data_IF_717422780481
#
_entry.id   IF_717422780481
#
_cell.length_a   1.000
_cell.length_b   1.000
_cell.length_c   1.000
_cell.angle_alpha   90.00
_cell.angle_beta   90.00
_cell.angle_gamma   90.00
#
_symmetry.space_group_name_H-M   'P 1'
#
loop_
_entity.id
_entity.type
_entity.pdbx_description
1 polymer ?
#
# COMPACT_ATOMS: atom_id res chain seq x y z
N UNK A 1 10.29 24.90 12.33
CA UNK A 1 8.86 25.48 11.66
C UNK A 1 8.14 26.31 12.93
N UNK A 2 8.07 27.66 12.92
CA UNK A 2 6.86 28.27 13.64
C UNK A 2 5.73 28.38 12.97
N UNK A 3 4.62 27.95 13.55
CA UNK A 3 3.06 28.17 13.25
C UNK A 3 2.55 28.93 13.75
N UNK A 4 1.66 29.61 13.46
CA UNK A 4 1.38 31.07 13.59
C UNK A 4 0.15 31.07 14.45
N UNK A 5 -0.21 31.33 15.61
CA UNK A 5 -1.17 31.07 16.45
C UNK A 5 -2.92 31.04 16.45
N UNK A 6 -3.04 31.76 14.78
CA UNK A 6 -4.11 31.72 13.99
C UNK A 6 -4.56 30.02 13.64
N UNK A 7 -3.38 29.98 12.98
CA UNK A 7 -3.26 28.17 12.63
C UNK A 7 -3.66 27.33 12.93
N UNK A 8 -2.90 27.47 14.85
CA UNK A 8 -2.95 26.81 15.52
C UNK A 8 -4.34 26.64 16.11
N UNK A 9 -4.85 27.48 16.26
CA UNK A 9 -6.36 27.52 16.73
C UNK A 9 -7.10 26.96 15.82
N UNK A 10 -6.78 27.19 14.42
CA UNK A 10 -7.88 27.06 13.04
C UNK A 10 -8.21 25.52 13.07
N UNK A 11 -6.56 24.50 13.22
CA UNK A 11 -6.62 23.21 13.48
C UNK A 11 -6.95 23.05 14.74
N UNK A 12 -6.88 23.43 15.70
CA UNK A 12 -7.82 22.90 16.99
C UNK A 12 -9.07 23.27 17.01
N UNK A 13 -9.63 23.89 15.94
CA UNK A 13 -11.20 24.06 15.98
C UNK A 13 -11.90 23.04 15.06
N UNK A 14 -11.09 22.93 13.86
CA UNK A 14 -11.26 21.90 13.11
C UNK A 14 -11.16 20.26 13.89
N UNK A 15 -10.53 20.29 14.84
CA UNK A 15 -10.24 19.00 15.40
C UNK A 15 -11.06 18.65 16.65
N UNK A 16 -11.87 19.48 17.25
CA UNK A 16 -12.59 19.37 18.37
C UNK A 16 -14.03 19.92 18.10
N UNK A 17 -15.01 18.99 18.98
CA UNK A 17 -16.26 19.90 18.93
C UNK A 17 -17.35 19.45 18.04
N UNK A 18 -16.48 18.48 16.72
CA UNK A 18 -16.98 18.18 15.36
C UNK A 18 -18.84 17.31 15.57
N UNK A 19 -19.46 17.92 14.95
CA UNK A 19 -20.93 17.05 14.96
C UNK A 19 -20.50 16.05 13.96
N UNK A 20 -21.15 15.57 14.07
CA UNK A 20 -21.14 13.89 13.05
C UNK A 20 -22.59 13.34 12.80
N UNK A 21 -23.23 13.08 11.89
CA UNK A 21 -24.89 12.10 11.47
C UNK A 21 -24.62 11.73 10.33
N UNK A 22 -25.34 10.53 10.10
CA UNK A 22 -25.45 9.95 9.04
C UNK A 22 -27.21 10.25 8.35
N UNK A 23 -26.53 11.30 6.78
CA UNK A 23 -27.71 11.31 6.28
C UNK A 23 -28.21 10.33 4.94
N UNK A 24 -29.43 9.46 5.18
CA UNK A 24 -30.13 8.66 4.51
C UNK A 24 -31.23 9.00 3.56
N UNK A 25 -30.97 9.77 2.39
CA UNK A 25 -31.81 10.72 1.46
C UNK A 25 -32.12 11.95 2.11
N UNK A 26 -33.22 12.65 1.59
CA UNK A 26 -33.74 14.29 1.48
C UNK A 26 -33.77 13.96 3.05
N UNK A 27 -34.60 13.02 3.43
CA UNK A 27 -35.61 13.47 5.08
C UNK A 27 -34.91 12.70 6.13
N UNK A 28 -33.94 11.84 6.23
CA UNK A 28 -33.37 11.03 7.34
C UNK A 28 -32.26 11.30 7.61
N UNK A 29 -31.77 11.62 9.15
CA UNK A 29 -30.50 11.89 9.45
C UNK A 29 -30.97 11.32 10.52
N UNK A 30 -29.82 10.75 10.83
CA UNK A 30 -29.43 9.63 12.36
C UNK A 30 -29.54 11.52 13.41
N UNK A 31 -29.12 10.67 14.81
CA UNK A 31 -28.45 11.71 16.09
C UNK A 31 -27.59 12.17 15.91
N UNK A 32 -27.14 13.48 16.25
CA UNK A 32 -26.00 14.02 15.85
C UNK A 32 -25.20 13.57 17.49
N UNK A 33 -23.37 13.40 17.06
CA UNK A 33 -22.84 12.79 18.34
C UNK A 33 -21.45 13.83 17.71
N UNK A 34 -21.17 14.37 18.73
CA UNK A 34 -20.07 14.99 18.59
C UNK A 34 -18.66 14.79 19.10
N UNK A 35 -17.64 14.48 18.30
CA UNK A 35 -16.75 13.96 18.51
C UNK A 35 -15.17 14.55 18.64
N UNK A 36 -14.70 14.30 19.49
CA UNK A 36 -13.33 14.97 19.94
C UNK A 36 -12.01 14.45 19.55
N UNK A 37 -12.12 13.26 19.16
CA UNK A 37 -10.45 12.36 18.55
C UNK A 37 -10.72 12.12 16.94
N UNK A 38 -9.57 11.39 16.78
CA UNK A 38 -9.52 11.45 15.44
C UNK A 38 -9.10 12.38 14.58
N UNK A 39 -8.76 12.35 13.71
CA UNK A 39 -9.57 13.56 12.03
C UNK A 39 -10.34 12.75 11.45
N UNK A 40 -11.20 13.60 10.58
CA UNK A 40 -12.02 13.73 9.85
C UNK A 40 -11.64 12.80 8.18
N UNK A 41 -12.38 11.63 8.57
CA UNK A 41 -11.78 10.33 6.75
C UNK A 41 -12.72 11.41 6.02
N UNK A 42 -11.19 11.36 4.82
CA UNK A 42 -11.87 11.46 3.17
C UNK A 42 -11.65 13.21 3.04
N UNK A 43 -10.39 13.26 4.14
CA UNK A 43 -10.49 15.14 3.91
C UNK A 43 -8.69 15.26 3.63
N UNK A 44 -8.39 16.50 3.02
CA UNK A 44 -6.97 16.34 2.62
C UNK A 44 -6.15 16.71 3.45
N UNK A 45 -6.85 17.13 4.84
CA UNK A 45 -5.63 17.88 5.51
C UNK A 45 -5.38 16.36 7.01
N UNK A 46 -6.31 15.64 6.56
CA UNK A 46 -6.17 14.32 7.78
C UNK A 46 -5.21 14.01 7.79
N UNK A 47 -4.57 13.20 6.37
CA UNK A 47 -3.22 12.44 6.18
C UNK A 47 -2.37 13.58 6.54
N UNK A 48 -2.11 14.73 6.40
CA UNK A 48 -1.47 15.80 6.63
C UNK A 48 -0.77 15.95 8.27
N UNK A 49 -2.30 15.67 9.08
CA UNK A 49 -2.34 16.12 10.44
C UNK A 49 -1.83 14.50 11.12
N UNK A 50 -2.09 13.34 10.65
CA UNK A 50 -1.95 12.14 10.83
C UNK A 50 0.06 12.23 10.96
N UNK A 51 0.53 12.48 9.52
CA UNK A 51 1.99 12.50 9.69
C UNK A 51 2.44 13.73 10.42
N UNK A 52 2.35 14.35 10.82
CA UNK A 52 2.56 15.50 11.78
C UNK A 52 2.83 14.92 13.13
N UNK A 53 1.69 14.53 13.58
CA UNK A 53 1.55 13.67 14.74
C UNK A 53 2.14 12.99 15.02
N UNK A 54 2.89 11.68 13.95
CA UNK A 54 3.40 10.77 14.07
C UNK A 54 4.82 11.09 13.58
N UNK A 55 5.12 12.30 13.71
CA UNK A 55 6.64 12.88 12.72
C UNK A 55 7.61 12.82 14.04
N UNK A 56 7.83 12.49 15.21
CA UNK A 56 8.51 12.52 15.92
C UNK A 56 8.95 10.94 16.58
N UNK A 57 8.23 10.03 16.07
CA UNK A 57 8.19 8.59 16.10
C UNK A 57 9.40 8.58 15.20
N UNK A 58 10.43 8.17 15.56
CA UNK A 58 11.92 7.75 14.82
C UNK A 58 12.08 6.77 15.39
N UNK A 59 12.93 5.95 15.08
CA UNK A 59 14.33 4.38 15.27
C UNK A 59 14.98 5.63 15.84
N UNK A 60 15.88 4.80 16.54
CA UNK A 60 17.15 4.76 17.78
C UNK A 60 17.92 4.23 16.91
N UNK A 61 17.70 3.05 16.64
CA UNK A 61 18.91 2.10 16.59
C UNK A 61 18.62 2.09 14.86
N UNK A 62 20.11 2.46 14.30
CA UNK A 62 20.11 2.84 12.49
C UNK A 62 20.29 1.64 11.90
N UNK A 63 20.24 0.58 12.44
CA UNK A 63 19.83 -0.60 12.12
C UNK A 63 18.77 -1.25 12.15
N UNK A 64 17.79 -0.49 12.53
CA UNK A 64 16.25 -1.09 12.68
C UNK A 64 15.50 0.18 12.22
N UNK A 65 15.29 0.91 10.74
CA UNK A 65 14.34 1.98 10.11
C UNK A 65 12.77 1.68 10.29
N UNK A 66 12.24 2.45 11.03
CA UNK A 66 10.93 2.53 11.06
C UNK A 66 10.46 3.23 9.44
N UNK A 67 9.40 2.87 9.00
CA UNK A 67 9.11 3.08 7.83
C UNK A 67 7.62 3.10 7.95
N UNK A 68 6.99 4.31 7.89
CA UNK A 68 5.15 4.88 7.73
C UNK A 68 4.95 5.14 6.82
N UNK A 69 3.75 4.74 6.95
CA UNK A 69 2.72 5.07 5.58
C UNK A 69 1.12 5.22 6.22
N UNK A 70 0.87 6.53 5.90
CA UNK A 70 -0.55 6.73 7.06
C UNK A 70 -0.40 5.85 8.29
N UNK A 71 -1.52 5.09 8.62
CA UNK A 71 -1.70 4.40 9.74
C UNK A 71 -0.92 3.20 9.52
N UNK A 72 0.10 2.63 8.22
CA UNK A 72 0.67 1.35 8.19
C UNK A 72 2.21 1.81 8.38
N UNK A 73 2.95 0.86 9.92
CA UNK A 73 4.31 0.87 9.78
C UNK A 73 4.34 0.02 9.66
N UNK A 74 5.86 0.12 9.02
CA UNK A 74 6.73 -1.55 8.69
C UNK A 74 8.33 -0.98 9.89
N UNK A 75 8.77 -2.06 10.97
CA UNK A 75 9.81 -1.85 11.64
C UNK A 75 10.56 -2.94 10.76
N UNK A 76 11.82 -2.82 9.76
CA UNK A 76 12.56 -3.90 10.20
C UNK A 76 14.21 -3.65 10.47
N UNK A 77 14.57 -5.06 11.25
CA UNK A 77 15.74 -5.13 12.18
C UNK A 77 16.38 -6.10 11.24
N UNK A 78 17.67 -5.25 11.23
CA UNK A 78 18.79 -6.62 10.86
C UNK A 78 19.43 -7.28 11.38
N UNK A 79 19.32 -8.64 11.63
CA UNK A 79 20.15 -9.57 13.17
C UNK A 79 21.27 -9.89 12.39
N UNK A 80 22.38 -9.33 13.20
CA UNK A 80 23.36 -10.09 12.99
C UNK A 80 23.98 -11.58 13.93
N UNK A 81 24.90 -12.04 13.57
CA UNK A 81 25.11 -12.90 14.84
C UNK A 81 23.92 -13.77 15.49
N UNK A 82 22.86 -13.84 14.87
CA UNK A 82 21.53 -14.27 15.35
C UNK A 82 21.10 -13.56 16.61
N UNK A 83 21.76 -12.15 17.13
CA UNK A 83 21.42 -11.36 17.92
C UNK A 83 20.54 -10.70 17.60
N UNK A 84 19.00 -10.58 17.65
CA UNK A 84 17.99 -10.01 17.89
C UNK A 84 17.46 -9.09 18.69
N UNK A 85 18.52 -8.37 19.78
CA UNK A 85 18.30 -7.47 21.09
C UNK A 85 17.72 -6.38 20.11
N UNK A 86 18.94 -5.68 19.67
CA UNK A 86 18.28 -4.48 19.07
C UNK A 86 16.76 -4.51 18.24
N UNK A 87 16.48 -5.15 17.54
CA UNK A 87 15.16 -5.15 16.94
C UNK A 87 14.36 -5.20 18.10
N UNK A 88 14.21 -5.95 18.79
CA UNK A 88 13.21 -6.71 20.16
C UNK A 88 13.36 -5.36 20.96
N UNK A 89 14.12 -4.12 21.27
CA UNK A 89 14.17 -3.33 21.85
C UNK A 89 13.56 -2.09 21.11
N UNK A 90 13.43 -1.98 20.11
CA UNK A 90 13.07 -1.07 18.99
C UNK A 90 11.46 -1.36 18.86
N UNK A 91 11.20 -2.25 18.90
CA UNK A 91 10.06 -2.84 19.20
C UNK A 91 9.23 -2.12 20.42
N UNK A 92 9.72 -2.68 21.52
CA UNK A 92 9.33 -2.53 22.98
C UNK A 92 9.32 -0.81 23.02
N UNK A 93 10.23 -0.05 22.26
CA UNK A 93 9.92 1.24 22.51
C UNK A 93 9.34 2.29 21.62
N UNK A 94 8.69 1.29 20.31
CA UNK A 94 7.52 1.86 19.10
C UNK A 94 6.65 1.28 20.22
N UNK A 95 6.16 0.32 20.44
CA UNK A 95 5.10 0.02 21.83
C UNK A 95 4.77 1.09 22.78
N UNK A 96 5.92 1.23 23.49
CA UNK A 96 5.73 2.61 24.66
C UNK A 96 5.91 4.09 24.04
N UNK A 97 5.99 4.16 22.87
CA UNK A 97 6.04 5.40 21.76
C UNK A 97 4.70 5.54 21.45
N UNK A 98 3.92 4.57 21.04
CA UNK A 98 2.25 4.70 21.02
C UNK A 98 1.27 4.68 22.04
N UNK A 99 1.84 4.05 23.19
CA UNK A 99 1.03 4.33 24.61
C UNK A 99 1.16 5.71 24.90
N UNK A 100 2.15 6.27 25.13
CA UNK A 100 2.42 7.91 25.28
C UNK A 100 2.04 8.34 24.14
N UNK A 101 1.82 8.44 22.94
CA UNK A 101 0.64 8.82 22.19
C UNK A 101 -0.73 8.53 22.07
N UNK A 102 -1.44 7.78 22.71
CA UNK A 102 -2.79 7.28 23.05
C UNK A 102 -3.01 6.57 21.54
N UNK A 103 -2.31 6.16 20.99
CA UNK A 103 -2.45 4.72 19.94
C UNK A 103 -2.18 3.71 20.06
N UNK A 104 -3.74 2.95 19.70
CA UNK A 104 -3.96 1.94 20.02
C UNK A 104 -3.28 0.37 18.00
N UNK A 105 -2.16 -0.08 19.13
CA UNK A 105 -1.58 -1.10 18.13
C UNK A 105 -2.59 -2.18 17.91
N UNK A 106 -2.95 -2.32 16.85
CA UNK A 106 -3.86 -3.95 16.42
C UNK A 106 -2.69 -4.53 16.51
N UNK A 107 -2.57 -5.68 17.50
CA UNK A 107 -1.80 -6.62 17.41
C UNK A 107 -2.09 -7.76 16.56
N UNK A 108 -3.11 -8.37 16.34
CA UNK A 108 -3.88 -9.45 15.43
C UNK A 108 -3.78 -9.06 14.23
N UNK A 109 -3.46 -7.66 13.80
CA UNK A 109 -3.02 -7.36 12.30
C UNK A 109 -1.53 -7.11 12.24
N UNK A 110 -0.86 -7.03 13.13
CA UNK A 110 0.25 -6.95 12.97
C UNK A 110 0.60 -8.49 12.99
N UNK A 111 2.13 -8.13 12.07
CA UNK A 111 2.73 -9.91 11.43
C UNK A 111 4.33 -9.17 11.55
N UNK A 112 4.53 -10.42 11.91
CA UNK A 112 6.19 -10.85 11.60
C UNK A 112 6.61 -11.50 10.96
N UNK A 113 7.73 -11.20 9.69
CA UNK A 113 8.23 -12.05 8.86
C UNK A 113 9.96 -12.02 8.84
N UNK A 114 10.63 -13.28 8.89
CA UNK A 114 11.63 -13.53 8.90
C UNK A 114 12.10 -13.41 7.48
N UNK A 115 13.23 -12.59 7.43
CA UNK A 115 13.95 -13.21 5.76
C UNK A 115 15.01 -13.45 6.08
N UNK A 116 15.32 -14.76 5.91
CA UNK A 116 17.03 -15.46 6.00
C UNK A 116 17.03 -16.60 4.57
N UNK A 117 18.07 -16.63 3.90
CA UNK A 117 18.57 -16.96 2.73
C UNK A 117 19.33 -18.30 3.49
N UNK A 118 19.80 -18.48 4.40
CA UNK A 118 20.77 -19.56 4.80
C UNK A 118 19.77 -20.92 4.68
N UNK A 119 20.65 -21.60 4.47
CA UNK A 119 20.25 -23.30 3.97
C UNK A 119 19.22 -23.56 5.63
N UNK A 120 20.18 -23.57 6.90
CA UNK A 120 19.40 -23.64 8.03
C UNK A 120 19.25 -22.67 8.67
N UNK A 121 18.06 -21.78 9.10
CA UNK A 121 17.57 -20.78 9.96
C UNK A 121 17.37 -21.52 10.82
N UNK A 122 18.12 -20.31 11.97
CA UNK A 122 17.73 -20.40 13.41
C UNK A 122 16.11 -20.25 13.80
N UNK A 123 15.81 -21.04 15.10
CA UNK A 123 14.33 -20.45 15.57
C UNK A 123 14.53 -19.49 16.19
N UNK A 124 13.64 -18.06 15.77
CA UNK A 124 14.18 -16.92 16.43
C UNK A 124 12.38 -17.00 17.04
N UNK A 125 12.67 -16.49 18.94
CA UNK A 125 11.34 -16.36 19.60
C UNK A 125 10.68 -15.32 19.00
N UNK A 126 9.28 -15.40 19.53
CA UNK A 126 8.35 -15.12 19.02
C UNK A 126 8.31 -13.68 19.66
N UNK A 127 8.02 -12.54 18.88
CA UNK A 127 7.61 -11.45 19.36
C UNK A 127 5.95 -11.29 20.20
N UNK A 128 6.02 -10.71 21.20
CA UNK A 128 5.27 -10.49 21.92
C UNK A 128 5.06 -9.20 22.30
N UNK A 129 3.92 -8.37 21.89
CA UNK A 129 3.02 -7.31 22.42
C UNK A 129 1.99 -7.11 23.49
N UNK A 130 2.13 -6.72 24.29
CA UNK A 130 0.89 -6.34 25.09
C UNK A 130 0.35 -7.64 25.70
N UNK A 131 1.68 -9.09 25.95
CA UNK A 131 1.10 -10.28 25.82
C UNK A 131 0.28 -11.37 24.87
N UNK A 132 0.38 -10.34 24.09
CA UNK A 132 -0.54 -11.46 22.66
C UNK A 132 0.86 -11.51 21.63
N UNK A 133 1.12 -12.47 21.72
CA UNK A 133 2.23 -13.32 20.33
C UNK A 133 1.82 -13.17 18.68
N UNK A 134 2.95 -12.37 18.71
CA UNK A 134 2.65 -11.85 16.86
C UNK A 134 2.60 -12.96 15.98
N UNK A 135 2.01 -13.00 14.89
CA UNK A 135 1.91 -14.16 14.06
C UNK A 135 2.96 -14.13 13.35
N UNK A 136 3.91 -14.96 13.20
CA UNK A 136 5.00 -15.04 12.38
C UNK A 136 4.35 -15.84 10.68
N UNK A 137 4.54 -14.60 9.96
CA UNK A 137 4.20 -15.47 8.50
C UNK A 137 5.40 -15.17 7.16
N UNK A 138 5.12 -16.44 6.54
CA UNK A 138 5.63 -16.78 5.27
C UNK A 138 5.81 -15.85 4.19
N UNK A 139 4.51 -15.01 3.80
CA UNK A 139 3.97 -14.27 2.99
C UNK A 139 2.84 -12.85 3.62
N UNK A 140 3.28 -11.97 3.32
CA UNK A 140 2.81 -10.65 3.47
C UNK A 140 2.35 -9.77 2.38
N UNK A 141 1.01 -8.79 2.81
CA UNK A 141 0.80 -8.30 1.53
C UNK A 141 0.67 -7.06 2.29
N UNK A 142 2.25 -6.03 1.87
CA UNK A 142 2.74 -4.85 2.28
C UNK A 142 2.01 -3.23 1.02
N UNK A 143 1.74 -2.97 1.23
CA UNK A 143 1.42 -1.68 0.94
C UNK A 143 0.65 -1.69 -0.78
N UNK A 144 -0.04 -3.25 -1.21
CA UNK A 144 -0.50 -3.62 -2.34
C UNK A 144 0.70 -4.31 -3.27
N UNK A 145 1.88 -4.65 -2.37
CA UNK A 145 3.02 -5.76 -2.95
C UNK A 145 2.83 -7.02 -2.22
N UNK A 146 2.83 -8.09 -2.84
CA UNK A 146 2.82 -9.48 -1.89
C UNK A 146 4.19 -9.82 -1.81
N UNK A 147 5.04 -9.78 -0.92
CA UNK A 147 6.09 -10.16 -0.33
C UNK A 147 6.29 -11.34 0.42
N UNK A 148 7.43 -12.36 -0.06
CA UNK A 148 7.49 -14.05 0.60
C UNK A 148 9.15 -13.75 1.26
N UNK A 149 9.19 -14.26 2.17
CA UNK A 149 10.24 -14.37 3.51
C UNK A 149 11.39 -14.88 2.33
N UNK A 150 12.03 -15.56 1.17
CA UNK A 150 12.85 -15.87 0.46
C UNK A 150 13.21 -14.82 -0.64
N UNK A 151 11.73 -13.34 -0.57
CA UNK A 151 12.03 -12.61 -2.05
C UNK A 151 12.09 -12.97 -3.17
N UNK A 152 11.42 -14.14 -3.42
CA UNK A 152 11.36 -14.49 -4.48
C UNK A 152 10.49 -13.76 -5.31
N UNK A 153 9.49 -13.60 -5.32
CA UNK A 153 8.51 -12.50 -6.07
C UNK A 153 7.56 -13.69 -6.71
N UNK A 154 7.37 -14.53 -6.54
CA UNK A 154 6.53 -15.43 -7.14
C UNK A 154 5.11 -15.48 -6.88
N UNK A 155 5.04 -14.91 -5.88
CA UNK A 155 3.37 -14.92 -4.79
C UNK A 155 2.84 -13.11 -5.68
N UNK A 156 3.71 -12.57 -5.45
CA UNK A 156 3.65 -11.22 -6.18
C UNK A 156 3.15 -11.24 -7.85
N UNK A 157 3.81 -11.80 -8.41
CA UNK A 157 3.86 -11.91 -9.83
C UNK A 157 1.96 -12.72 -10.18
N UNK A 158 2.38 -13.77 -9.60
CA UNK A 158 0.40 -14.06 -9.16
C UNK A 158 -0.47 -13.95 -9.06
N UNK A 159 0.01 -12.52 -7.92
CA UNK A 159 -1.32 -11.76 -7.59
C UNK A 159 -1.67 -10.70 -9.21
N UNK A 160 -0.22 -10.34 -9.15
CA UNK A 160 -0.07 -9.11 -10.61
C UNK A 160 -1.56 -9.98 -11.56
N UNK A 161 -0.52 -11.01 -12.20
CA UNK A 161 -1.26 -11.72 -13.17
C UNK A 161 -2.83 -11.66 -13.22
N UNK A 162 -3.25 -12.70 -12.11
CA UNK A 162 -4.80 -12.81 -11.32
C UNK A 162 -5.53 -11.67 -12.11
N UNK A 163 -4.91 -10.19 -11.10
CA UNK A 163 -5.73 -8.97 -11.10
C UNK A 163 -5.43 -8.76 -12.55
N UNK A 164 -4.71 -8.46 -13.33
CA UNK A 164 -4.27 -8.21 -14.47
C UNK A 164 -5.64 -9.05 -15.87
N UNK A 165 -5.80 -10.27 -15.41
CA UNK A 165 -6.67 -11.44 -15.96
C UNK A 165 -8.14 -10.41 -16.19
N UNK A 166 -8.37 -10.11 -14.63
CA UNK A 166 -9.58 -9.43 -14.04
C UNK A 166 -10.11 -8.36 -14.95
N UNK A 167 -8.95 -7.32 -14.86
CA UNK A 167 -9.13 -6.07 -15.32
C UNK A 167 -9.32 -6.45 -17.18
N UNK A 168 -8.34 -7.51 -17.71
CA UNK A 168 -8.33 -7.53 -19.08
C UNK A 168 -9.60 -7.90 -19.70
N UNK A 169 -10.60 -8.62 -18.74
CA UNK A 169 -11.91 -9.26 -19.26
C UNK A 169 -12.67 -8.18 -19.05
N UNK A 170 -12.80 -7.08 -18.38
CA UNK A 170 -13.28 -5.98 -18.01
C UNK A 170 -13.14 -5.04 -19.32
N UNK A 171 -12.01 -4.86 -19.77
CA UNK A 171 -11.92 -4.33 -21.05
C UNK A 171 -12.40 -4.81 -22.39
N UNK A 172 -12.49 -6.26 -22.12
CA UNK A 172 -12.88 -7.10 -23.54
C UNK A 172 -14.58 -6.85 -23.26
N UNK A 173 -15.28 -7.01 -22.38
CA UNK A 173 -16.45 -6.71 -22.34
C UNK A 173 -16.90 -5.15 -22.40
N UNK A 174 -16.26 -4.00 -22.09
CA UNK A 174 -16.31 -2.88 -22.99
C UNK A 174 -16.19 -2.55 -24.48
N UNK A 175 -15.56 -3.32 -24.58
CA UNK A 175 -15.20 -3.20 -26.18
C UNK A 175 -16.51 -3.73 -26.88
N UNK A 176 -17.11 -5.07 -26.44
CA UNK A 176 -18.35 -5.71 -26.58
C UNK A 176 -19.36 -4.54 -26.82
N UNK A 177 -19.70 -3.56 -26.14
CA UNK A 177 -20.47 -2.44 -25.85
C UNK A 177 -20.07 -1.46 -26.72
N UNK A 178 -19.42 -1.50 -27.85
CA UNK A 178 -18.96 -0.69 -28.84
C UNK A 178 -18.49 0.88 -28.34
N UNK A 179 -17.90 0.82 -27.34
CA UNK A 179 -17.16 1.70 -26.31
C UNK A 179 -16.04 2.52 -27.37
N UNK A 180 -16.05 3.49 -27.95
CA UNK A 180 -14.46 4.32 -28.15
C UNK A 180 -13.53 3.68 -28.40
N UNK A 181 -12.24 3.72 -29.12
CA UNK A 181 -11.32 3.31 -28.99
C UNK A 181 -10.37 3.94 -27.97
N UNK A 182 -10.42 5.56 -27.40
CA UNK A 182 -10.36 6.60 -27.06
C UNK A 182 -9.81 6.02 -25.42
N UNK A 183 -11.10 5.44 -25.20
CA UNK A 183 -12.32 5.53 -23.89
C UNK A 183 -11.00 3.98 -23.78
N UNK A 184 -11.88 3.02 -24.42
CA UNK A 184 -10.43 1.79 -24.41
C UNK A 184 -9.13 2.33 -24.08
N UNK A 185 -8.57 2.75 -24.53
CA UNK A 185 -6.63 3.17 -24.40
C UNK A 185 -6.66 3.90 -22.82
N UNK A 186 -7.76 4.73 -22.65
CA UNK A 186 -7.81 5.56 -21.11
C UNK A 186 -8.24 4.05 -19.91
N UNK A 187 -9.21 3.50 -20.24
CA UNK A 187 -9.30 2.16 -19.28
C UNK A 187 -8.11 1.11 -19.47
N UNK A 188 -7.63 0.88 -20.48
CA UNK A 188 -6.35 -0.04 -20.46
C UNK A 188 -5.01 0.84 -19.69
N UNK A 189 -4.85 1.85 -20.02
CA UNK A 189 -3.61 2.41 -19.82
C UNK A 189 -4.04 3.37 -17.73
N UNK A 190 -5.02 3.46 -17.71
CA UNK A 190 -5.61 3.64 -15.91
C UNK A 190 -5.90 2.06 -15.37
N UNK A 191 -6.00 1.10 -15.90
CA UNK A 191 -6.17 -0.02 -15.42
C UNK A 191 -5.67 -1.23 -14.91
N UNK A 192 -5.10 -1.62 -16.60
CA UNK A 192 -4.08 -2.72 -16.48
C UNK A 192 -2.94 -2.35 -16.82
N UNK A 193 -2.31 -1.63 -16.86
CA UNK A 193 -0.70 -0.68 -17.66
C UNK A 193 -0.46 -0.76 -15.71
N UNK A 194 -1.47 0.34 -15.07
CA UNK A 194 -1.61 0.79 -13.66
C UNK A 194 -1.02 -0.54 -12.84
N UNK A 195 -1.69 -1.89 -13.27
CA UNK A 195 -1.70 -3.01 -12.71
C UNK A 195 -0.18 -3.62 -12.40
N UNK A 196 0.15 -3.40 -13.73
CA UNK A 196 1.43 -4.07 -14.23
C UNK A 196 2.61 -3.61 -13.80
N UNK A 197 2.80 -2.12 -13.72
CA UNK A 197 3.70 -1.22 -13.67
C UNK A 197 3.87 -0.83 -12.01
N UNK A 198 2.79 -1.48 -10.94
CA UNK A 198 2.76 -1.02 -9.68
C UNK A 198 3.73 -1.74 -8.90
N UNK A 199 4.54 -1.52 -8.54
CA UNK A 199 5.64 -1.63 -7.40
C UNK A 199 6.94 -2.61 -8.28
N UNK A 200 6.65 -2.19 -9.90
CA UNK A 200 8.00 -2.84 -10.84
C UNK A 200 9.37 -2.73 -9.99
N UNK A 201 9.60 -1.60 -9.77
CA UNK A 201 10.86 -0.90 -9.17
C UNK A 201 11.40 -2.15 -8.48
N UNK A 202 11.07 -2.60 -7.62
CA UNK A 202 10.84 -3.58 -6.10
C UNK A 202 11.13 -4.77 -6.81
N UNK A 203 10.24 -5.43 -7.85
CA UNK A 203 10.63 -6.90 -7.93
C UNK A 203 11.13 -7.03 -9.27
N UNK A 204 12.07 -5.72 -9.79
CA UNK A 204 12.54 -5.64 -11.33
C UNK A 204 13.72 -6.81 -11.12
N UNK A 205 14.91 -6.64 -10.52
CA UNK A 205 16.02 -7.09 -10.03
C UNK A 205 16.01 -8.38 -9.97
N UNK A 206 14.93 -9.16 -9.42
CA UNK A 206 14.60 -10.67 -8.75
C UNK A 206 13.91 -11.42 -9.12
N UNK A 207 13.08 -10.81 -10.09
CA UNK A 207 12.09 -11.57 -10.44
C UNK A 207 13.04 -12.31 -11.78
N UNK A 208 12.48 -14.19 -11.45
CA UNK A 208 13.28 -15.16 -11.92
C UNK A 208 13.11 -14.88 -13.15
N UNK A 209 14.01 -15.09 -14.39
CA UNK A 209 13.54 -14.51 -15.83
C UNK A 209 12.74 -15.16 -16.41
N UNK A 210 11.92 -16.57 -16.43
CA UNK A 210 11.19 -17.27 -16.90
C UNK A 210 9.66 -16.89 -16.46
N UNK A 211 9.86 -16.06 -15.76
CA UNK A 211 8.24 -15.34 -14.58
C UNK A 211 8.34 -14.05 -15.43
N UNK A 212 9.22 -13.60 -15.91
CA UNK A 212 9.23 -11.88 -16.63
C UNK A 212 9.14 -12.23 -17.86
N UNK A 213 9.91 -13.81 -18.40
CA UNK A 213 9.20 -13.95 -20.01
C UNK A 213 7.66 -14.34 -20.03
N UNK A 214 6.95 -15.01 -18.79
CA UNK A 214 5.75 -15.46 -19.28
C UNK A 214 4.51 -13.83 -18.95
N UNK A 215 4.92 -13.41 -18.16
CA UNK A 215 4.59 -11.58 -18.17
C UNK A 215 4.46 -10.52 -19.18
N UNK A 216 6.03 -10.58 -19.92
CA UNK A 216 5.91 -10.16 -20.80
C UNK A 216 5.20 -10.20 -22.27
N UNK A 217 5.80 -11.53 -22.27
CA UNK A 217 4.87 -12.17 -23.47
C UNK A 217 3.27 -12.20 -23.74
N UNK A 218 2.77 -12.17 -22.62
CA UNK A 218 1.27 -12.15 -22.59
C UNK A 218 1.18 -11.10 -22.77
N UNK A 219 1.48 -9.73 -22.43
CA UNK A 219 1.48 -8.10 -22.10
C UNK A 219 2.05 -7.91 -24.12
N UNK A 220 3.02 -7.76 -24.27
CA UNK A 220 3.57 -7.74 -25.65
C UNK A 220 2.67 -8.31 -27.00
N UNK A 221 2.14 -9.51 -26.86
CA UNK A 221 1.16 -9.78 -27.71
C UNK A 221 -0.14 -9.46 -27.84
N UNK A 222 -0.14 -8.22 -27.14
CA UNK A 222 -1.69 -7.75 -26.72
C UNK A 222 -1.70 -6.60 -26.60
N UNK A 223 -0.27 -5.83 -26.76
CA UNK A 223 0.22 -4.67 -27.07
C UNK A 223 -0.06 -4.09 -28.44
N UNK A 224 1.29 -5.41 -28.96
CA UNK A 224 1.07 -5.06 -30.56
C UNK A 224 -0.29 -5.61 -31.23
N UNK A 225 -1.34 -6.08 -30.58
CA UNK A 225 -2.22 -6.23 -31.72
C UNK A 225 -3.27 -5.04 -31.08
N UNK A 226 -3.68 -3.93 -30.35
CA UNK A 226 -3.33 -2.52 -30.30
C UNK A 226 -3.34 -1.54 -30.90
N UNK A 227 -1.88 -1.54 -31.01
CA UNK A 227 -0.83 -0.77 -31.78
C UNK A 227 -0.97 -0.95 -32.97
N UNK A 228 -1.26 -2.39 -33.65
CA UNK A 228 -1.75 -2.60 -35.14
C UNK A 228 -2.72 -1.36 -35.40
N UNK A 229 -3.76 -1.33 -34.48
CA UNK A 229 -5.04 -1.13 -34.93
C UNK A 229 -4.90 0.98 -35.07
N UNK A 230 -4.35 1.15 -34.30
CA UNK A 230 -3.54 2.58 -33.90
C UNK A 230 -3.12 2.89 -34.83
N UNK A 231 -1.93 2.63 -35.37
CA UNK A 231 -1.67 2.68 -37.39
C UNK A 231 -2.36 2.63 -38.03
N UNK A 232 -3.35 2.22 -37.95
CA UNK A 232 -3.90 1.73 -39.70
C UNK A 232 -5.22 3.27 -39.17
N UNK A 233 -5.47 3.83 -37.79
CA UNK A 233 -6.49 4.85 -38.14
C UNK A 233 -5.63 6.21 -38.33
N UNK A 234 -4.05 5.81 -37.56
CA UNK A 234 -3.73 7.54 -38.06
C UNK A 234 -3.06 7.51 -39.68
N UNK A 235 -3.36 6.36 -40.64
CA UNK A 235 -2.74 6.61 -41.67
C UNK A 235 -4.15 7.06 -43.42
N UNK A 236 -5.09 6.93 -42.04
CA UNK A 236 -6.58 7.34 -42.69
C UNK A 236 -6.70 8.89 -42.61
N UNK A 237 -6.04 9.48 -41.58
CA UNK A 237 -6.59 10.64 -41.85
C UNK A 237 -5.62 12.09 -42.36
N UNK A 238 -4.60 11.11 -43.22
CA UNK A 238 -3.34 12.15 -43.97
C UNK A 238 -4.20 12.15 -45.55
N UNK A 239 -5.15 11.94 -46.12
CA UNK A 239 -5.49 11.50 -47.01
C UNK A 239 -6.67 11.81 -47.60
N UNK A 240 -7.14 13.18 -46.93
CA UNK A 240 -8.70 14.00 -47.80
C UNK A 240 -7.95 15.40 -47.07
N UNK A 241 -7.53 16.14 -48.32
CA UNK A 241 -7.37 17.65 -48.87
C UNK A 241 -7.14 17.55 -50.25
#
# INVERSE_FOLDING_TARGET
>A
MKISAPTILWVLDYLTSRPQYVKLGPSVTSKTICTNTGAPQGTVLSPFLFSLYTADCKNVHKSCPITKFANDTGLTGQITDDDGSCYRQEIDRFVDWCDQNYLQLNVRKTKEMVIDFRRKVPVYSDVVIKGETVEKVETYRYLGIVIDNKLSWKQNLKYIIKKTHSRLYCLRKLRSFNVSTELLQMFYTSTVSSVLTFGSACSGGNAAKQDEDKTGKKSSKRQKGYEVDSKKVSTQSSTDD
#
